data_IF_145874052913
#
_entry.id   IF_145874052913
#
_cell.length_a   1.000
_cell.length_b   1.000
_cell.length_c   1.000
_cell.angle_alpha   90.00
_cell.angle_beta   90.00
_cell.angle_gamma   90.00
#
_symmetry.space_group_name_H-M   'P 1'
#
loop_
_entity.id
_entity.type
_entity.pdbx_description
1 polymer ?
#
# COMPACT_ATOMS: atom_id res chain seq x y z
N UNK A 1 -5.28 -18.31 -36.00
CA UNK A 1 -5.12 -18.68 -34.30
C UNK A 1 -5.31 -17.26 -33.77
N UNK A 2 -6.24 -16.84 -32.98
CA UNK A 2 -6.68 -15.69 -32.34
C UNK A 2 -5.44 -15.71 -31.06
N UNK A 3 -4.63 -14.64 -31.47
CA UNK A 3 -3.40 -14.73 -30.04
C UNK A 3 -4.44 -14.01 -28.27
N UNK A 4 -4.61 -14.75 -28.03
CA UNK A 4 -5.15 -14.65 -26.50
C UNK A 4 -3.97 -13.84 -25.86
N UNK A 5 -3.99 -12.87 -25.03
CA UNK A 5 -2.81 -12.43 -24.35
C UNK A 5 -3.79 -12.58 -22.94
N UNK A 6 -2.88 -13.76 -22.20
CA UNK A 6 -3.55 -14.08 -20.97
C UNK A 6 -2.43 -13.30 -20.20
N UNK A 7 -3.18 -11.95 -18.70
CA UNK A 7 -2.42 -11.87 -18.06
C UNK A 7 -2.51 -12.97 -17.16
N UNK A 8 -1.43 -13.18 -16.94
CA UNK A 8 -1.13 -13.93 -15.28
C UNK A 8 -0.77 -13.36 -14.33
N UNK A 9 -0.14 -12.59 -14.20
CA UNK A 9 -0.30 -11.40 -12.91
C UNK A 9 -1.45 -11.71 -11.92
N UNK A 10 -2.21 -12.02 -12.53
CA UNK A 10 -4.02 -12.02 -11.34
C UNK A 10 -3.77 -13.44 -10.87
N UNK A 11 -3.10 -14.04 -11.45
CA UNK A 11 -3.26 -15.91 -10.77
C UNK A 11 -1.92 -15.43 -9.52
N UNK A 12 -1.03 -14.92 -9.68
CA UNK A 12 -0.05 -15.23 -9.01
C UNK A 12 -0.27 -13.93 -7.65
N UNK A 13 -0.85 -12.52 -7.88
CA UNK A 13 -1.37 -12.02 -6.88
C UNK A 13 -3.04 -12.11 -6.17
N UNK A 14 -3.27 -13.86 -6.29
CA UNK A 14 -4.80 -13.81 -6.06
C UNK A 14 -4.53 -14.06 -4.96
N UNK A 15 -4.91 -13.42 -3.45
CA UNK A 15 -5.21 -13.00 -2.24
C UNK A 15 -6.11 -14.23 -1.73
N UNK A 16 -5.00 -14.78 0.11
CA UNK A 16 -5.77 -15.77 0.03
C UNK A 16 -7.13 -15.87 0.75
N UNK A 17 -7.96 -16.46 0.37
CA UNK A 17 -9.46 -16.47 0.44
C UNK A 17 -9.83 -17.72 1.43
N UNK A 18 -10.76 -16.64 2.69
CA UNK A 18 -11.27 -18.26 3.18
C UNK A 18 -12.71 -18.09 2.86
N UNK A 19 -13.11 -19.53 3.00
CA UNK A 19 -14.34 -20.13 2.36
C UNK A 19 -14.58 -21.03 4.06
N UNK A 20 -14.31 -22.08 4.47
CA UNK A 20 -14.22 -23.08 5.47
C UNK A 20 -13.81 -22.33 6.91
N UNK A 21 -14.28 -22.25 7.68
CA UNK A 21 -13.93 -22.29 8.83
C UNK A 21 -14.12 -23.16 9.53
N UNK A 22 -14.50 -24.11 9.35
CA UNK A 22 -14.87 -25.63 10.15
C UNK A 22 -15.03 -26.86 8.92
N UNK A 23 -15.10 -28.36 9.55
CA UNK A 23 -15.30 -29.19 8.92
C UNK A 23 -17.27 -29.42 8.58
N UNK A 24 -17.58 -28.67 9.00
CA UNK A 24 -18.84 -27.92 9.11
C UNK A 24 -19.54 -27.07 8.93
N UNK A 25 -19.16 -25.82 8.49
CA UNK A 25 -19.37 -24.63 8.35
C UNK A 25 -18.41 -23.90 7.25
N UNK A 26 -19.17 -23.59 6.15
CA UNK A 26 -18.54 -23.32 4.94
C UNK A 26 -19.39 -21.59 4.88
N UNK A 27 -18.36 -20.02 4.53
CA UNK A 27 -19.05 -19.39 4.55
C UNK A 27 -19.89 -19.44 3.00
N UNK A 28 -21.16 -18.55 2.39
CA UNK A 28 -22.01 -18.50 1.30
C UNK A 28 -20.55 -17.98 0.72
N UNK A 29 -19.83 -16.85 0.77
CA UNK A 29 -18.95 -15.89 0.31
C UNK A 29 -17.21 -16.54 0.36
N UNK A 30 -16.25 -15.99 -0.35
CA UNK A 30 -15.33 -15.90 -0.01
C UNK A 30 -15.01 -14.67 0.69
N UNK A 31 -14.30 -14.78 1.88
CA UNK A 31 -13.41 -13.66 2.07
C UNK A 31 -12.08 -13.64 2.03
N UNK A 32 -11.71 -12.54 2.04
CA UNK A 32 -10.65 -12.09 1.68
C UNK A 32 -9.58 -12.15 3.04
N UNK A 33 -8.67 -12.70 3.48
CA UNK A 33 -8.04 -12.44 4.62
C UNK A 33 -7.46 -10.91 5.19
N UNK A 34 -7.08 -10.43 3.50
CA UNK A 34 -6.15 -9.11 3.56
C UNK A 34 -7.83 -7.98 3.86
N UNK A 35 -8.56 -7.97 3.66
CA UNK A 35 -10.10 -7.24 3.71
C UNK A 35 -10.24 -6.90 5.68
N UNK A 36 -9.98 -8.63 5.87
CA UNK A 36 -10.26 -8.75 7.72
C UNK A 36 -9.41 -8.10 8.30
N UNK A 37 -8.39 -7.83 7.71
CA UNK A 37 -7.48 -7.90 8.44
C UNK A 37 -7.15 -5.78 8.55
N UNK A 38 -7.78 -5.47 6.92
CA UNK A 38 -8.33 -4.08 7.46
C UNK A 38 -8.94 -3.53 7.87
N UNK A 39 -10.24 -4.15 7.83
CA UNK A 39 -11.07 -4.36 8.76
C UNK A 39 -11.24 -3.90 10.29
N UNK A 40 -10.50 -5.08 11.22
CA UNK A 40 -10.00 -5.00 12.16
C UNK A 40 -9.11 -3.62 12.42
N UNK A 41 -8.21 -3.35 11.78
CA UNK A 41 -7.41 -2.29 12.08
C UNK A 41 -7.92 -0.97 11.87
N UNK A 42 -8.96 -0.95 11.00
CA UNK A 42 -9.30 -0.05 11.54
C UNK A 42 -10.69 0.59 12.23
N UNK A 43 -11.36 -0.76 12.72
CA UNK A 43 -12.08 -0.71 13.63
C UNK A 43 -11.83 -0.13 14.97
N UNK A 44 -10.06 -1.03 15.57
CA UNK A 44 -9.15 -0.33 16.54
C UNK A 44 -8.85 1.02 16.32
N UNK A 45 -8.31 1.56 15.21
CA UNK A 45 -8.28 2.68 15.00
C UNK A 45 -9.23 3.76 15.15
N UNK A 46 -10.82 3.34 14.47
CA UNK A 46 -12.19 3.82 15.34
C UNK A 46 -12.31 4.25 16.75
N UNK A 47 -11.70 3.01 17.45
CA UNK A 47 -11.92 2.99 18.69
C UNK A 47 -11.32 3.95 19.56
N UNK A 48 -10.02 3.94 19.29
CA UNK A 48 -9.26 4.69 19.67
C UNK A 48 -9.30 6.12 19.71
N UNK A 49 -9.44 6.76 18.67
CA UNK A 49 -9.68 8.26 18.30
C UNK A 49 -10.70 8.37 18.32
N UNK A 50 -11.77 7.95 18.21
CA UNK A 50 -13.02 8.62 18.02
C UNK A 50 -14.10 8.05 18.89
N UNK A 51 -13.46 7.41 20.26
CA UNK A 51 -15.13 6.31 20.51
C UNK A 51 -15.57 7.59 21.80
N UNK A 52 -14.95 8.49 21.96
CA UNK A 52 -15.30 9.85 22.94
C UNK A 52 -16.61 10.62 21.75
N UNK A 53 -15.95 10.93 20.92
CA UNK A 53 -17.29 11.65 19.80
C UNK A 53 -18.02 10.77 19.65
N UNK A 54 -18.50 9.69 19.21
CA UNK A 54 -19.14 8.40 19.14
C UNK A 54 -20.25 8.28 19.86
N UNK A 55 -19.57 7.96 21.19
CA UNK A 55 -20.14 8.32 22.55
C UNK A 55 -21.22 9.35 22.90
N UNK A 56 -20.63 10.45 22.71
CA UNK A 56 -21.18 11.88 22.69
C UNK A 56 -22.55 11.83 21.65
N UNK A 57 -22.28 11.32 20.47
CA UNK A 57 -23.51 11.62 19.08
C UNK A 57 -24.51 10.09 20.02
N UNK A 58 -24.03 8.89 20.79
CA UNK A 58 -25.26 7.87 20.70
C UNK A 58 -25.97 8.17 21.40
N UNK A 59 -25.75 9.49 22.56
CA UNK A 59 -26.34 9.60 23.44
C UNK A 59 -27.54 10.31 23.30
N UNK A 60 -27.99 10.88 21.81
CA UNK A 60 -28.79 11.36 20.78
C UNK A 60 -29.42 10.32 20.11
N UNK A 61 -28.55 9.47 19.44
CA UNK A 61 -29.26 8.80 18.66
C UNK A 61 -28.45 7.31 19.22
N UNK A 62 -29.25 6.06 19.66
CA UNK A 62 -28.07 5.08 20.21
C UNK A 62 -28.12 4.17 18.63
N UNK A 63 -28.69 3.72 17.52
CA UNK A 63 -28.14 3.35 16.35
C UNK A 63 -26.61 3.92 15.58
N UNK A 64 -26.47 5.06 15.72
CA UNK A 64 -25.54 5.91 15.40
C UNK A 64 -24.12 4.74 15.61
N UNK A 65 -23.59 4.29 16.93
CA UNK A 65 -22.90 3.42 17.30
C UNK A 65 -22.67 2.76 16.62
N UNK A 66 -23.39 1.57 16.33
CA UNK A 66 -23.55 0.78 15.09
C UNK A 66 -23.06 0.81 14.16
N UNK A 67 -24.12 1.72 12.87
CA UNK A 67 -23.83 2.02 11.63
C UNK A 67 -22.64 2.94 11.85
N UNK A 68 -21.73 3.36 12.63
CA UNK A 68 -20.34 4.02 12.57
C UNK A 68 -19.34 3.04 12.72
N UNK A 69 -19.48 2.06 13.69
CA UNK A 69 -18.22 1.02 13.55
C UNK A 69 -18.65 -0.02 13.09
N UNK A 70 -19.77 -0.42 11.85
CA UNK A 70 -19.97 -1.31 11.28
C UNK A 70 -20.02 -0.91 9.52
N UNK A 71 -20.37 0.33 9.40
CA UNK A 71 -20.61 1.04 8.09
C UNK A 71 -18.53 1.41 8.10
N UNK A 72 -18.35 2.20 9.12
CA UNK A 72 -17.02 3.15 8.49
C UNK A 72 -16.07 1.93 8.35
N UNK A 73 -15.90 0.83 8.96
CA UNK A 73 -14.42 0.00 8.48
C UNK A 73 -15.19 -0.50 6.96
N UNK A 74 -16.17 -1.37 7.10
CA UNK A 74 -16.88 -1.20 5.62
C UNK A 74 -16.64 -0.50 4.51
N UNK A 75 -16.67 0.82 4.27
CA UNK A 75 -16.61 1.38 3.69
C UNK A 75 -15.44 1.48 3.32
N UNK A 76 -14.45 1.54 4.24
CA UNK A 76 -12.62 1.67 4.28
C UNK A 76 -11.73 0.45 3.29
N UNK A 77 -12.66 -0.50 3.70
CA UNK A 77 -12.42 -1.45 3.36
C UNK A 77 -12.63 -1.74 1.66
N UNK A 78 -13.77 -1.29 1.24
CA UNK A 78 -14.03 -1.29 -0.37
C UNK A 78 -13.24 -0.30 -0.84
N UNK A 79 -13.06 0.63 -0.22
CA UNK A 79 -12.36 1.73 -1.09
C UNK A 79 -11.03 1.77 -0.61
N UNK A 80 -10.19 0.80 0.29
CA UNK A 80 -9.13 0.67 -0.22
C UNK A 80 -8.58 -1.02 -1.10
N UNK A 81 -10.17 -1.44 -1.17
CA UNK A 81 -10.41 -2.76 -2.32
C UNK A 81 -10.45 -1.58 -3.89
N UNK A 82 -10.92 -1.18 -4.06
CA UNK A 82 -11.01 0.05 -5.32
C UNK A 82 -9.32 0.16 -5.61
N UNK A 83 -8.63 0.56 -4.39
CA UNK A 83 -7.75 1.41 -5.03
C UNK A 83 -6.42 0.58 -4.82
N UNK A 84 -6.01 0.27 -6.10
CA UNK A 84 -4.70 -0.60 -6.19
C UNK A 84 -3.36 0.43 -6.54
N UNK A 85 -2.30 0.34 -5.84
CA UNK A 85 -1.76 1.69 -6.51
C UNK A 85 -0.82 0.59 -7.25
N UNK A 86 -0.07 0.66 -8.53
CA UNK A 86 0.63 0.41 -9.01
C UNK A 86 0.22 -1.15 -9.19
N UNK A 87 -0.50 -1.63 -9.28
CA UNK A 87 -0.68 -3.10 -9.48
C UNK A 87 -0.72 -3.73 -8.10
N UNK A 88 0.12 -3.39 -7.44
CA UNK A 88 0.95 -3.97 -6.15
C UNK A 88 -0.25 -3.94 -4.71
N UNK A 89 -0.43 -5.40 -3.90
CA UNK A 89 -0.57 -5.15 -2.77
C UNK A 89 -0.84 -4.15 -1.94
N UNK A 90 -1.87 -3.67 -1.18
CA UNK A 90 -1.44 -1.90 -0.98
C UNK A 90 -0.97 -2.02 0.41
N UNK A 91 -0.34 -2.99 1.31
CA UNK A 91 0.52 -3.78 2.17
C UNK A 91 2.16 -3.73 1.62
N UNK A 92 2.05 -4.16 0.65
CA UNK A 92 3.41 -4.28 0.39
C UNK A 92 4.00 -2.50 -0.29
N UNK A 93 2.72 -2.25 -1.17
CA UNK A 93 3.26 -0.82 -1.26
C UNK A 93 3.58 0.12 -0.50
N UNK A 94 2.38 0.10 1.02
CA UNK A 94 2.49 0.76 1.96
C UNK A 94 4.01 0.36 2.77
N UNK A 95 4.98 -0.71 2.60
CA UNK A 95 6.27 -1.03 3.75
C UNK A 95 7.05 -0.64 2.80
N UNK A 96 6.96 -0.70 1.30
CA UNK A 96 7.89 0.08 0.19
C UNK A 96 8.05 1.19 0.39
N UNK A 97 6.77 2.25 0.50
CA UNK A 97 6.88 3.50 1.11
C UNK A 97 7.51 4.16 1.98
N UNK A 98 7.20 3.04 3.51
CA UNK A 98 7.92 3.35 4.55
C UNK A 98 9.50 2.87 4.66
N UNK A 99 10.01 2.44 4.14
CA UNK A 99 11.28 2.14 3.85
C UNK A 99 11.89 2.96 2.67
N UNK A 100 11.23 3.56 1.72
CA UNK A 100 11.92 4.55 0.79
C UNK A 100 11.69 5.66 1.98
N UNK A 101 10.60 6.18 2.51
CA UNK A 101 10.47 7.19 3.17
C UNK A 101 12.09 7.39 4.52
N UNK A 102 11.93 6.53 5.10
CA UNK A 102 12.97 6.05 6.02
C UNK A 102 14.71 6.36 5.09
N UNK A 103 14.84 5.58 4.20
CA UNK A 103 16.31 4.77 3.76
C UNK A 103 16.73 6.15 2.80
N UNK A 104 15.22 6.84 2.54
CA UNK A 104 15.95 7.77 1.13
C UNK A 104 16.06 9.08 1.59
N UNK A 105 14.57 9.32 2.13
CA UNK A 105 14.04 10.80 2.19
C UNK A 105 15.01 11.35 4.20
N UNK A 106 15.07 10.58 4.65
CA UNK A 106 15.37 11.00 6.02
C UNK A 106 17.07 10.76 5.99
N UNK A 107 17.40 9.93 5.45
CA UNK A 107 19.13 9.70 5.30
C UNK A 107 19.42 10.68 4.36
N UNK A 108 18.77 11.89 3.79
CA UNK A 108 19.51 12.86 2.94
C UNK A 108 20.52 12.17 1.44
N UNK A 109 20.56 10.63 1.20
CA UNK A 109 20.99 10.52 0.44
C UNK A 109 20.84 11.00 -0.78
N UNK A 110 22.05 11.27 -1.51
CA UNK A 110 22.08 11.65 -3.01
C UNK A 110 22.43 10.41 -3.79
N UNK A 111 21.22 10.29 -4.62
CA UNK A 111 21.22 9.36 -5.31
C UNK A 111 21.10 9.90 -6.98
N UNK A 112 22.04 8.79 -8.20
CA UNK A 112 21.78 9.09 -9.31
C UNK A 112 21.66 8.10 -10.09
N UNK A 113 20.95 7.60 -10.51
CA UNK A 113 20.73 5.98 -11.13
C UNK A 113 20.93 4.79 -10.29
N UNK A 114 20.62 4.43 -9.02
CA UNK A 114 20.30 3.99 -8.09
C UNK A 114 21.59 3.83 -7.34
N UNK A 115 22.64 4.63 -7.87
CA UNK A 115 23.96 4.20 -7.26
C UNK A 115 24.16 5.74 -6.44
N UNK A 116 24.57 5.55 -4.83
CA UNK A 116 24.94 6.51 -3.83
C UNK A 116 26.05 7.23 -4.43
N UNK A 117 26.01 8.67 -4.73
CA UNK A 117 26.63 9.81 -5.09
C UNK A 117 27.36 10.64 -4.27
N UNK A 118 28.34 10.62 -3.56
CA UNK A 118 28.86 11.44 -2.52
C UNK A 118 29.64 12.47 -2.83
N UNK A 119 29.51 13.31 -4.78
CA UNK A 119 30.22 14.18 -5.28
C UNK A 119 29.56 15.62 -5.72
N UNK A 120 28.47 15.33 -4.93
CA UNK A 120 27.84 16.97 -5.61
C UNK A 120 27.65 17.79 -5.15
N UNK A 121 29.07 17.87 -3.78
CA UNK A 121 29.47 19.61 -3.13
C UNK A 121 30.72 19.80 -3.83
N UNK A 122 31.33 18.98 -4.93
CA UNK A 122 32.43 19.56 -5.38
C UNK A 122 32.21 20.11 -7.32
N UNK A 123 32.66 21.34 -7.53
CA UNK A 123 32.56 21.34 -9.04
C UNK A 123 32.95 20.61 -9.59
N UNK A 124 32.17 19.92 -10.06
CA UNK A 124 32.83 19.64 -11.98
C UNK A 124 33.80 20.06 -12.70
N UNK A 125 35.05 19.77 -12.48
CA UNK A 125 36.10 20.62 -13.60
C UNK A 125 36.33 19.39 -14.60
N UNK A 126 36.01 19.88 -15.95
CA UNK A 126 36.36 18.94 -16.81
C UNK A 126 37.64 19.34 -17.35
N UNK A 127 38.14 18.52 -17.26
CA UNK A 127 39.77 18.05 -18.23
C UNK A 127 39.78 18.89 -19.37
N UNK A 128 40.90 19.89 -20.02
CA UNK A 128 40.39 19.96 -21.51
C UNK A 128 40.96 18.90 -22.49
N UNK A 129 40.04 18.14 -23.03
CA UNK A 129 40.27 17.11 -23.46
C UNK A 129 40.83 17.66 -24.92
N UNK A 130 42.35 17.34 -25.03
CA UNK A 130 42.83 17.47 -26.41
C UNK A 130 43.40 16.45 -26.80
N UNK A 131 42.36 16.30 -28.36
CA UNK A 131 42.43 15.25 -29.00
C UNK A 131 43.17 15.76 -30.33
N UNK A 132 44.72 14.93 -29.71
CA UNK A 132 45.34 14.75 -30.96
C UNK A 132 44.91 13.90 -32.06
N UNK A 133 44.20 14.90 -33.38
CA UNK A 133 44.33 14.58 -34.45
C UNK A 133 45.62 13.94 -35.22
N UNK A 134 45.55 13.02 -35.21
CA UNK A 134 46.01 11.46 -35.57
C UNK A 134 46.26 11.97 -37.32
N UNK A 135 47.20 12.92 -37.74
CA UNK A 135 47.37 12.68 -39.35
C UNK A 135 48.25 11.51 -39.69
N UNK A 136 47.28 11.08 -40.69
CA UNK A 136 47.45 10.67 -42.39
C UNK A 136 46.56 9.90 -42.86
#
# INVERSE_FOLDING_TARGET
>A
MEKHNYNYRDVFNEPIKIKQLTQNFSLPYFIKLRDVLIYLLTLIGLFIFFHSIVSFISSYVPLFTMLFYVGVPYLIVRLVEKVQPDGKNIFWYLLDYVTFYFEYLQSKKKICHDIKVNYTDEPIVFDEFNYRKKGK
#
